data_IF_824748763727
#
_entry.id   IF_824748763727
#
_cell.length_a   1.000
_cell.length_b   1.000
_cell.length_c   1.000
_cell.angle_alpha   90.00
_cell.angle_beta   90.00
_cell.angle_gamma   90.00
#
_symmetry.space_group_name_H-M   'P 1'
#
loop_
_entity.id
_entity.type
_entity.pdbx_description
1 polymer ?
#
# COMPACT_ATOMS: atom_id res chain seq x y z
N UNK A 1 -6.27 -16.69 7.59
CA UNK A 1 -6.53 -15.17 7.15
C UNK A 1 -6.05 -13.83 7.47
N UNK A 2 -5.84 -12.67 7.13
CA UNK A 2 -5.54 -11.87 7.17
C UNK A 2 -6.58 -10.89 7.64
N UNK A 3 -6.11 -10.21 8.65
CA UNK A 3 -7.43 -9.26 9.29
C UNK A 3 -6.81 -8.26 8.94
N UNK A 4 -7.33 -6.74 8.58
CA UNK A 4 -6.87 -5.53 8.41
C UNK A 4 -8.20 -5.07 9.14
N UNK A 5 -7.70 -3.75 9.82
CA UNK A 5 -8.40 -2.45 10.61
C UNK A 5 -8.49 -1.71 9.80
N UNK A 6 -9.53 -0.63 9.29
CA UNK A 6 -9.46 0.34 8.96
C UNK A 6 -10.91 1.55 9.73
N UNK A 7 -9.90 2.56 9.88
CA UNK A 7 -10.42 3.76 10.78
C UNK A 7 -10.43 4.93 9.80
N UNK A 8 -11.52 5.53 9.36
CA UNK A 8 -12.06 6.50 9.10
C UNK A 8 -11.64 7.67 10.50
N UNK A 9 -10.26 8.71 9.86
CA UNK A 9 -10.19 9.47 11.28
C UNK A 9 -11.09 11.13 10.71
N UNK A 10 -11.35 11.15 9.55
CA UNK A 10 -11.98 12.89 8.88
C UNK A 10 -11.07 13.01 8.53
N UNK A 11 -11.40 14.50 7.04
CA UNK A 11 -10.17 15.06 6.81
C UNK A 11 -10.10 14.41 5.52
N UNK A 12 -10.71 13.67 5.27
CA UNK A 12 -10.79 12.26 4.13
C UNK A 12 -9.22 11.46 4.54
N UNK A 13 -8.70 11.23 5.57
CA UNK A 13 -8.06 10.27 5.87
C UNK A 13 -8.22 9.32 6.32
N UNK A 14 -8.00 8.10 6.02
CA UNK A 14 -7.92 6.95 6.54
C UNK A 14 -6.84 6.02 7.17
N UNK A 15 -6.87 5.50 7.80
CA UNK A 15 -5.85 4.45 8.62
C UNK A 15 -5.73 3.15 8.70
N UNK A 16 -5.23 2.82 8.78
CA UNK A 16 -5.31 0.86 8.57
C UNK A 16 -4.10 0.39 9.23
N UNK A 17 -4.48 -1.05 10.28
CA UNK A 17 -3.41 -1.54 10.59
C UNK A 17 -3.40 -3.05 9.83
N UNK A 18 -2.25 -3.82 9.83
CA UNK A 18 -2.42 -5.17 9.31
C UNK A 18 -1.97 -5.75 10.85
N UNK A 19 -3.29 -6.46 11.35
CA UNK A 19 -3.40 -7.17 12.52
C UNK A 19 -2.35 -8.28 12.84
N UNK A 20 -1.46 -9.22 11.71
CA UNK A 20 -0.71 -9.68 11.73
C UNK A 20 0.68 -9.69 12.30
N UNK A 21 1.01 -8.96 11.22
CA UNK A 21 2.12 -7.72 11.79
C UNK A 21 1.97 -6.34 12.56
N UNK A 22 0.86 -5.41 12.89
CA UNK A 22 1.24 -4.41 13.25
C UNK A 22 1.31 -3.26 12.42
N UNK A 23 1.90 -3.71 11.10
CA UNK A 23 2.01 -2.42 10.24
C UNK A 23 0.91 -1.73 9.98
N UNK A 24 1.12 -0.85 9.76
CA UNK A 24 0.32 0.45 9.08
C UNK A 24 0.32 1.66 8.20
N UNK A 25 -0.82 1.98 7.52
CA UNK A 25 -0.61 2.77 6.53
C UNK A 25 -1.46 3.81 6.87
N UNK A 26 -1.50 4.91 6.35
CA UNK A 26 -2.77 5.64 6.20
C UNK A 26 -3.11 6.23 4.82
N UNK A 27 -4.01 7.06 4.49
CA UNK A 27 -4.42 7.12 2.81
C UNK A 27 -4.81 8.70 3.08
N UNK A 28 -4.51 9.51 1.83
CA UNK A 28 -5.44 10.50 2.25
C UNK A 28 -6.13 11.00 1.00
N UNK A 29 -7.39 11.63 0.56
CA UNK A 29 -7.80 11.92 -0.72
C UNK A 29 -6.81 12.95 -1.52
N UNK A 30 -6.83 12.52 -2.53
CA UNK A 30 -5.77 14.10 -3.36
C UNK A 30 -6.28 15.08 -4.16
N UNK A 31 -5.31 15.77 -4.24
CA UNK A 31 -5.37 16.99 -3.72
C UNK A 31 -7.05 17.65 -4.69
N UNK A 32 -7.03 16.84 -5.66
CA UNK A 32 -7.70 17.16 -6.76
C UNK A 32 -9.34 17.28 -6.01
N UNK A 33 -9.68 16.53 -4.97
CA UNK A 33 -11.03 15.46 -4.65
C UNK A 33 -10.54 16.10 -3.32
N UNK A 34 -10.31 17.53 -2.83
CA UNK A 34 -10.21 18.57 -2.02
C UNK A 34 -9.69 17.62 -0.65
N UNK A 35 -8.45 16.75 -0.96
CA UNK A 35 -7.78 15.85 0.14
C UNK A 35 -6.48 16.57 0.18
N UNK A 36 -5.95 16.59 1.43
CA UNK A 36 -4.60 17.05 1.68
C UNK A 36 -3.36 16.65 0.48
N UNK A 37 -3.62 15.43 -0.01
CA UNK A 37 -2.32 14.87 -0.62
C UNK A 37 -0.90 14.03 -0.20
N UNK A 38 -1.16 14.21 1.81
CA UNK A 38 0.01 14.10 1.90
C UNK A 38 0.51 12.17 2.41
N UNK A 39 -0.44 11.79 1.44
CA UNK A 39 -0.32 10.35 1.51
C UNK A 39 -0.84 9.35 0.05
N UNK A 40 -0.48 8.45 0.60
CA UNK A 40 -1.23 7.27 -1.19
C UNK A 40 -3.07 7.77 -0.75
N UNK A 41 -3.55 8.03 -1.88
CA UNK A 41 -4.85 8.22 -2.18
C UNK A 41 -4.97 6.29 -1.79
N UNK A 42 -6.58 6.07 -2.31
CA UNK A 42 -6.77 4.42 -2.01
C UNK A 42 -6.59 4.24 -2.84
N UNK A 43 -7.03 4.54 -4.46
CA UNK A 43 -6.39 4.47 -5.61
C UNK A 43 -5.48 3.96 -6.45
N UNK A 44 -4.02 5.10 -5.59
CA UNK A 44 -3.01 5.13 -5.88
C UNK A 44 -2.78 3.59 -5.08
N UNK A 45 -2.80 3.15 -3.88
CA UNK A 45 -2.72 2.59 -3.33
C UNK A 45 -2.96 0.98 -4.60
N UNK A 46 -4.42 0.83 -4.85
CA UNK A 46 -4.37 -0.16 -5.67
C UNK A 46 -2.99 -0.14 -6.71
N UNK A 47 -3.03 0.80 -7.69
CA UNK A 47 -1.59 0.80 -8.23
C UNK A 47 -0.44 0.01 -7.49
N UNK A 48 -0.12 0.70 -6.39
CA UNK A 48 0.73 0.33 -5.79
C UNK A 48 1.17 -1.26 -5.32
N UNK A 49 0.16 -1.43 -5.18
CA UNK A 49 -0.04 -3.14 -4.98
C UNK A 49 -0.04 -4.11 -5.92
N UNK A 50 -0.82 -3.56 -7.18
CA UNK A 50 0.16 -4.26 -7.93
C UNK A 50 1.75 -4.66 -8.38
N UNK A 51 1.77 -3.23 -8.68
CA UNK A 51 3.49 -3.47 -8.93
C UNK A 51 3.85 -3.91 -7.63
N UNK A 52 3.23 -4.11 -6.66
CA UNK A 52 4.63 -4.76 -5.62
C UNK A 52 4.60 -6.14 -5.61
N UNK A 53 3.47 -6.66 -6.15
CA UNK A 53 2.87 -8.09 -6.24
C UNK A 53 3.59 -8.49 -7.37
N UNK A 54 3.84 -7.94 -8.40
CA UNK A 54 4.29 -8.19 -9.55
C UNK A 54 6.15 -8.01 -9.37
N UNK A 55 6.31 -7.49 -8.94
CA UNK A 55 8.03 -6.67 -8.36
C UNK A 55 8.09 -8.14 -7.32
N UNK A 56 7.68 -8.26 -6.33
CA UNK A 56 7.50 -9.41 -5.49
C UNK A 56 7.90 -10.80 -6.76
N UNK A 57 6.81 -11.12 -7.06
CA UNK A 57 7.32 -12.48 -7.91
C UNK A 57 8.34 -12.28 -8.88
N UNK A 58 8.51 -11.34 -9.45
CA UNK A 58 9.55 -11.16 -9.86
C UNK A 58 10.94 -11.79 -9.42
N UNK A 59 10.85 -10.80 -8.81
CA UNK A 59 12.04 -11.55 -7.46
C UNK A 59 12.14 -12.58 -6.72
N UNK A 60 11.09 -13.69 -6.71
CA UNK A 60 10.91 -15.13 -6.26
C UNK A 60 11.53 -15.98 -7.74
N UNK A 61 11.12 -15.21 -8.79
CA UNK A 61 11.74 -15.71 -9.72
C UNK A 61 12.95 -15.77 -10.37
N UNK A 62 13.64 -14.80 -10.00
CA UNK A 62 15.02 -14.53 -9.85
C UNK A 62 15.78 -14.67 -9.10
N UNK A 63 15.43 -14.82 -8.01
CA UNK A 63 16.31 -15.14 -6.67
C UNK A 63 17.19 -16.38 -7.31
N UNK A 64 16.38 -17.12 -7.54
CA UNK A 64 17.30 -18.78 -7.44
C UNK A 64 18.75 -18.46 -8.33
N UNK A 65 18.65 -17.65 -9.87
CA UNK A 65 19.52 -17.48 -10.68
C UNK A 65 20.62 -16.06 -10.33
N UNK A 66 20.34 -15.66 -9.13
CA UNK A 66 21.22 -14.38 -8.81
C UNK A 66 21.07 -13.20 -9.97
N UNK A 67 20.24 -12.67 -9.66
CA UNK A 67 20.16 -11.44 -9.94
C UNK A 67 20.50 -10.42 -9.13
N UNK A 68 21.13 -9.14 -9.57
CA UNK A 68 21.53 -8.17 -9.22
C UNK A 68 20.75 -7.29 -8.56
N UNK A 69 19.70 -6.75 -9.23
CA UNK A 69 18.66 -5.38 -9.32
C UNK A 69 17.43 -6.15 -9.90
N UNK A 70 16.08 -5.37 -9.14
CA UNK A 70 15.23 -5.71 -10.34
C UNK A 70 14.88 -4.10 -10.80
#
# INVERSE_FOLDING_TARGET
>A
MVTTKTTYEGGLHCSMVHEPSGATLSTDAPVDNNGKGESFSPTDLVGAALAGCMSTIMGIVAEPVSYTHL
#
